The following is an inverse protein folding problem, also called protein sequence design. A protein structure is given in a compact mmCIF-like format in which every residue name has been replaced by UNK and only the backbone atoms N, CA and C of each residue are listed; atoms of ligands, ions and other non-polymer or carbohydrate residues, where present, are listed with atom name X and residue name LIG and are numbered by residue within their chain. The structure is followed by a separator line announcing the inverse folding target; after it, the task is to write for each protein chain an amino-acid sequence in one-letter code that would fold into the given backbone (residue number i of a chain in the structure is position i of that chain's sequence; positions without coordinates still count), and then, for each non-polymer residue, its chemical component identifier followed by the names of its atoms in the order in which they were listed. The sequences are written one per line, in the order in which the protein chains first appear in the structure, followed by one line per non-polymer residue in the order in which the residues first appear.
data_IF_807895994694
#
_entry.id   IF_807895994694
#
_cell.length_a   1.000
_cell.length_b   1.000
_cell.length_c   1.000
_cell.angle_alpha   90.00
_cell.angle_beta   90.00
_cell.angle_gamma   90.00
#
_symmetry.space_group_name_H-M   'P 1'
#
loop_
_entity.id
_entity.type
_entity.pdbx_description
1 polymer ?
#
# COMPACT_ATOMS: atom_id res chain seq x y z
N UNK A 1 -7.94 2.85 -26.01
CA UNK A 1 -8.51 3.36 -24.67
C UNK A 1 -9.67 4.15 -24.77
N UNK A 2 -10.84 4.46 -23.66
CA UNK A 2 -11.36 4.82 -23.88
C UNK A 2 -11.22 6.64 -23.46
N UNK A 3 -10.99 7.59 -23.97
CA UNK A 3 -10.67 9.19 -24.27
C UNK A 3 -10.69 9.46 -22.61
N UNK A 4 -12.17 9.28 -21.90
CA UNK A 4 -12.11 9.71 -20.57
C UNK A 4 -11.50 8.72 -19.30
N UNK A 5 -10.67 7.71 -19.99
CA UNK A 5 -9.87 6.63 -19.16
C UNK A 5 -8.25 7.53 -18.55
N UNK A 6 -8.52 8.06 -19.90
CA UNK A 6 -7.33 8.69 -19.90
C UNK A 6 -7.39 10.17 -19.52
N UNK A 7 -8.19 11.05 -18.96
CA UNK A 7 -8.31 12.45 -18.39
C UNK A 7 -7.98 11.58 -16.58
N UNK A 8 -8.67 10.41 -16.19
CA UNK A 8 -8.89 10.34 -15.20
C UNK A 8 -7.46 9.76 -14.30
N UNK A 9 -6.39 9.43 -15.14
CA UNK A 9 -5.22 9.12 -15.22
C UNK A 9 -4.58 9.90 -14.67
N UNK A 10 -4.65 11.19 -15.49
CA UNK A 10 -3.95 12.30 -15.50
C UNK A 10 -4.35 12.87 -14.42
N UNK A 11 -5.92 13.29 -13.64
CA UNK A 11 -6.28 13.17 -12.68
C UNK A 11 -5.67 12.59 -11.33
N UNK A 12 -5.42 11.66 -11.49
CA UNK A 12 -4.98 10.46 -10.42
C UNK A 12 -3.43 10.86 -10.24
N UNK A 13 -2.37 10.92 -11.29
CA UNK A 13 -0.98 10.96 -11.42
C UNK A 13 -0.70 13.00 -11.03
N UNK A 14 -1.54 13.77 -11.42
CA UNK A 14 -1.08 14.66 -10.60
C UNK A 14 -1.96 14.62 -9.04
N UNK A 15 -2.71 14.18 -8.36
CA UNK A 15 -3.04 14.31 -7.24
C UNK A 15 -1.86 13.32 -6.62
N UNK A 16 -1.11 12.16 -7.12
CA UNK A 16 -0.13 12.09 -5.98
C UNK A 16 1.07 12.64 -6.40
N UNK A 17 1.48 13.59 -7.39
CA UNK A 17 2.28 14.61 -7.60
C UNK A 17 2.52 15.17 -6.37
N UNK A 18 1.21 16.20 -6.01
CA UNK A 18 0.93 17.00 -4.95
C UNK A 18 1.06 16.48 -3.40
N UNK A 19 0.63 15.29 -3.51
CA UNK A 19 0.77 14.53 -2.22
C UNK A 19 2.39 14.16 -1.74
N UNK A 20 3.07 13.70 -2.56
CA UNK A 20 4.34 13.56 -2.77
C UNK A 20 5.32 14.67 -2.61
N UNK A 21 4.88 15.87 -3.18
CA UNK A 21 5.72 17.19 -3.06
C UNK A 21 5.44 17.73 -1.70
N UNK A 22 4.13 17.48 -0.82
CA UNK A 22 3.78 17.55 0.49
C UNK A 22 4.33 16.79 1.97
N UNK A 23 5.56 16.02 0.86
CA UNK A 23 5.88 14.64 1.71
C UNK A 23 4.85 13.52 2.21
N UNK A 24 4.12 13.34 1.50
CA UNK A 24 3.35 12.38 1.61
C UNK A 24 3.60 10.90 1.12
N UNK A 25 4.23 10.21 1.19
CA UNK A 25 4.92 8.68 0.14
C UNK A 25 3.87 7.69 0.49
N UNK A 26 3.44 6.48 -0.37
CA UNK A 26 2.98 5.26 -0.87
C UNK A 26 3.88 4.07 0.56
N UNK A 27 3.16 3.35 1.24
CA UNK A 27 3.94 2.24 1.69
C UNK A 27 4.68 1.44 0.61
N UNK A 28 5.26 0.84 0.93
CA UNK A 28 5.93 -0.49 0.21
C UNK A 28 5.68 -1.19 1.54
N UNK A 29 4.85 -2.27 1.16
CA UNK A 29 4.67 -3.15 2.38
C UNK A 29 4.32 -5.17 1.65
N UNK A 30 4.66 -4.62 0.45
CA UNK A 30 4.98 -6.53 0.11
C UNK A 30 6.26 -6.82 -0.18
N UNK A 31 5.79 -8.36 0.06
CA UNK A 31 7.22 -8.78 0.90
C UNK A 31 8.21 -8.64 2.07
N UNK A 32 7.36 -7.69 2.58
CA UNK A 32 7.91 -7.28 3.89
C UNK A 32 7.16 -8.08 5.10
N UNK A 33 8.03 -7.84 6.27
CA UNK A 33 7.07 -8.44 7.54
C UNK A 33 6.29 -7.55 8.17
N UNK A 34 5.73 -8.42 8.31
CA UNK A 34 4.09 -7.55 9.06
C UNK A 34 4.37 -6.64 10.13
N UNK A 35 4.28 -5.34 10.33
CA UNK A 35 4.22 -5.01 11.36
C UNK A 35 2.67 -4.49 11.60
N UNK A 36 2.16 -4.42 13.07
CA UNK A 36 1.01 -3.97 13.06
C UNK A 36 1.02 -2.16 13.55
N UNK A 37 1.92 -1.71 13.55
CA UNK A 37 2.03 -0.52 13.83
C UNK A 37 2.02 0.41 12.21
N UNK A 38 2.10 -0.32 11.29
CA UNK A 38 1.70 0.83 10.58
C UNK A 38 1.12 -0.38 9.04
N UNK A 39 0.40 -1.13 8.96
CA UNK A 39 0.08 -2.71 8.17
C UNK A 39 -1.28 -3.43 9.25
N UNK A 40 -2.32 -3.18 8.57
CA UNK A 40 -3.90 -4.19 8.99
C UNK A 40 -3.82 -5.24 8.50
N UNK A 41 -3.51 -6.34 8.91
CA UNK A 41 -4.17 -7.56 8.25
C UNK A 41 -5.22 -7.98 8.41
N UNK A 42 -6.02 -8.04 7.05
CA UNK A 42 -7.50 -8.47 7.30
C UNK A 42 -7.84 -10.19 6.84
N UNK A 43 -6.09 -10.31 6.31
CA UNK A 43 -6.63 -11.85 5.61
C UNK A 43 -5.13 -12.88 6.09
N UNK A 44 -5.37 -13.88 6.37
CA UNK A 44 -4.41 -14.79 6.47
C UNK A 44 -4.49 -15.93 5.30
N UNK A 45 -3.17 -16.07 5.03
CA UNK A 45 -3.30 -17.19 3.74
C UNK A 45 -1.94 -18.27 3.81
N UNK A 46 -2.40 -19.49 3.39
CA UNK A 46 -1.35 -20.33 3.40
C UNK A 46 -0.42 -19.86 2.66
N UNK A 47 0.74 -20.42 2.32
CA UNK A 47 2.16 -19.43 1.45
C UNK A 47 2.85 -21.02 1.38
N UNK A 48 3.36 -21.52 0.34
CA UNK A 48 4.39 -22.01 0.37
C UNK A 48 5.59 -21.07 -0.27
N UNK A 49 5.55 -20.38 -0.53
CA UNK A 49 6.56 -19.46 -1.55
C UNK A 49 7.24 -18.50 -0.11
N UNK A 50 6.05 -17.99 0.79
CA UNK A 50 6.82 -16.99 1.93
C UNK A 50 6.70 -17.16 3.04
N UNK A 51 6.90 -16.71 3.96
CA UNK A 51 7.74 -17.10 5.53
C UNK A 51 6.45 -16.79 6.28
N UNK A 52 5.80 -17.46 6.82
CA UNK A 52 4.69 -17.18 8.29
C UNK A 52 4.90 -15.45 8.44
N UNK A 53 3.92 -14.48 8.52
CA UNK A 53 3.95 -13.17 9.05
C UNK A 53 4.69 -12.23 7.95
N UNK A 54 4.91 -12.77 6.31
CA UNK A 54 5.51 -11.92 5.70
C UNK A 54 3.75 -11.43 4.81
N UNK A 55 3.51 -9.92 4.46
CA UNK A 55 2.48 -9.61 3.83
C UNK A 55 3.00 -9.74 2.29
N UNK A 56 1.92 -10.97 1.91
CA UNK A 56 1.55 -11.56 0.50
C UNK A 56 1.22 -10.69 -0.44
N UNK A 57 0.24 -9.92 0.07
CA UNK A 57 -0.59 -8.43 -1.52
C UNK A 57 -0.49 -7.59 -0.06
N UNK A 58 -0.62 -6.21 -0.90
CA UNK A 58 -1.24 -5.28 -0.56
C UNK A 58 -2.44 -4.90 -0.84
N UNK A 59 -3.61 -5.03 -0.17
CA UNK A 59 -5.42 -4.72 -0.87
C UNK A 59 -5.51 -3.51 -1.26
N UNK A 60 -5.01 -2.69 -0.09
CA UNK A 60 -4.55 -1.17 0.00
C UNK A 60 -4.13 -0.57 0.10
N UNK A 61 -3.02 0.60 -0.37
CA UNK A 61 -1.69 1.14 -0.01
C UNK A 61 -1.92 2.36 1.25
N UNK A 62 -0.73 2.00 1.93
CA UNK A 62 -1.19 2.62 3.62
C UNK A 62 -0.22 4.09 2.16
N UNK A 63 0.39 5.19 3.52
CA UNK A 63 0.24 6.44 3.17
C UNK A 63 1.39 6.82 4.55
N UNK A 64 2.19 7.61 4.44
CA UNK A 64 3.53 7.67 5.17
C UNK A 64 3.66 9.38 5.25
N UNK A 65 3.82 10.34 6.34
CA UNK A 65 4.14 11.48 5.92
C UNK A 65 5.39 11.81 7.10
N UNK A 66 6.54 11.51 6.19
CA UNK A 66 7.90 11.43 6.86
C UNK A 66 7.89 9.70 8.04
N UNK A 67 7.99 9.86 9.09
CA UNK A 67 8.10 8.45 9.81
C UNK A 67 6.42 8.61 10.27
N UNK A 68 5.80 9.46 10.24
CA UNK A 68 4.33 9.06 10.87
C UNK A 68 3.08 8.28 9.57
N UNK A 69 2.73 7.59 10.06
CA UNK A 69 1.14 6.77 9.76
C UNK A 69 0.40 7.60 9.46
N UNK A 70 -0.30 8.08 8.36
CA UNK A 70 -1.33 8.23 8.05
C UNK A 70 -2.61 7.83 7.77
N UNK A 71 -2.11 6.07 6.88
CA UNK A 71 -3.12 5.12 6.81
C UNK A 71 -2.29 4.40 6.80
N UNK A 72 -2.55 2.96 7.49
CA UNK A 72 -2.24 1.84 7.24
C UNK A 72 -2.43 1.05 5.93
N UNK A 73 -1.59 0.18 5.85
CA UNK A 73 -1.61 -0.66 4.39
C UNK A 73 -2.95 -1.80 5.07
N UNK A 74 -3.61 -2.19 4.16
CA UNK A 74 -4.11 -3.22 4.06
C UNK A 74 -3.58 -4.16 3.47
N UNK A 75 -3.37 -5.58 4.32
CA UNK A 75 -2.56 -6.67 3.79
C UNK A 75 -3.33 -7.86 3.92
N UNK A 76 -2.73 -8.91 3.01
CA UNK A 76 -2.80 -10.07 3.62
C UNK A 76 -1.55 -10.48 3.69
N UNK A 77 -1.47 -11.34 4.73
CA UNK A 77 -0.20 -12.41 5.65
C UNK A 77 0.21 -13.54 5.51
N UNK A 78 0.69 -13.91 5.29
CA UNK A 78 0.98 -15.75 4.96
C UNK A 78 1.12 -16.25 6.70
N UNK A 79 0.00 -16.75 6.74
CA UNK A 79 0.23 -17.81 8.13
C UNK A 79 1.02 -18.87 8.36
#
# INVERSE_FOLDING_TARGET
GAAWADGIELIYRKLMNILESEGVTPMDAEGQEFDPAIHEAVMQSESDEHESGTVIEVLQTGYMLGDRVLRSALVRVAA
#
